data_IF_816436807739
#
_entry.id   IF_816436807739
#
_cell.length_a   1.000
_cell.length_b   1.000
_cell.length_c   1.000
_cell.angle_alpha   90.00
_cell.angle_beta   90.00
_cell.angle_gamma   90.00
#
_symmetry.space_group_name_H-M   'P 1'
#
loop_
_entity.id
_entity.type
_entity.pdbx_description
1 polymer ?
#
# COMPACT_ATOMS: atom_id res chain seq x y z
N UNK A 1 1.85 16.92 -6.81
CA UNK A 1 2.02 17.50 -5.81
C UNK A 1 4.03 17.17 -5.70
N UNK A 2 4.08 15.61 -5.53
CA UNK A 2 5.78 15.94 -5.16
C UNK A 2 6.38 16.17 -6.41
N UNK A 3 6.18 16.03 -7.90
CA UNK A 3 6.90 16.09 -9.03
C UNK A 3 6.52 17.41 -9.07
N UNK A 4 5.60 17.81 -8.84
CA UNK A 4 5.42 19.39 -9.19
C UNK A 4 5.75 20.41 -8.87
N UNK A 5 6.64 21.69 -9.05
CA UNK A 5 7.00 22.57 -8.54
C UNK A 5 5.61 23.71 -8.26
N UNK A 6 5.75 24.48 -7.15
CA UNK A 6 4.94 25.64 -7.00
C UNK A 6 5.89 26.85 -7.86
N UNK A 7 4.89 28.12 -8.00
CA UNK A 7 5.19 29.05 -8.83
C UNK A 7 6.90 29.41 -7.70
N UNK A 8 7.91 29.62 -8.42
CA UNK A 8 9.11 30.19 -7.75
C UNK A 8 10.09 29.08 -6.65
N UNK A 9 8.79 27.45 -6.82
CA UNK A 9 10.01 26.50 -6.08
C UNK A 9 10.75 25.80 -7.41
N UNK A 10 12.43 25.56 -6.91
CA UNK A 10 13.23 24.92 -7.50
C UNK A 10 13.39 23.63 -6.77
N UNK A 11 12.99 22.51 -6.42
CA UNK A 11 13.58 21.56 -5.96
C UNK A 11 14.19 20.60 -6.66
N UNK A 12 15.28 19.89 -6.07
CA UNK A 12 16.08 18.75 -6.61
C UNK A 12 15.22 18.20 -6.86
N UNK A 13 15.71 16.92 -7.79
CA UNK A 13 14.97 15.69 -8.30
C UNK A 13 15.10 14.31 -6.62
N UNK A 14 16.25 14.79 -5.90
CA UNK A 14 16.44 14.31 -4.79
C UNK A 14 15.43 14.48 -4.20
N UNK A 15 14.82 15.51 -3.83
CA UNK A 15 14.06 16.56 -3.05
C UNK A 15 12.47 16.12 -3.40
N UNK A 16 12.08 15.74 -4.23
CA UNK A 16 11.16 15.45 -5.36
C UNK A 16 10.66 13.59 -4.81
N UNK A 17 11.72 13.13 -4.93
CA UNK A 17 11.77 11.84 -4.43
C UNK A 17 11.53 11.58 -2.91
N UNK A 18 12.19 11.90 -2.32
CA UNK A 18 12.06 12.12 -0.85
C UNK A 18 11.06 12.52 -0.53
N UNK A 19 10.15 13.52 -0.67
CA UNK A 19 8.78 13.56 -0.88
C UNK A 19 7.87 12.95 -1.35
N UNK A 20 8.01 11.97 -2.49
CA UNK A 20 6.90 11.09 -2.94
C UNK A 20 7.13 9.67 -1.84
N UNK A 21 8.07 9.30 -1.41
CA UNK A 21 8.39 8.25 -0.85
C UNK A 21 7.96 8.48 0.37
N UNK A 22 7.97 9.20 1.18
CA UNK A 22 7.45 10.02 2.38
C UNK A 22 5.94 10.11 2.27
N UNK A 23 5.30 11.07 1.33
CA UNK A 23 3.84 10.76 1.46
C UNK A 23 3.43 9.50 0.97
N UNK A 24 3.74 8.49 0.04
CA UNK A 24 3.39 7.27 -0.29
C UNK A 24 3.56 6.42 1.10
N UNK A 25 4.56 6.19 1.49
CA UNK A 25 4.06 5.33 2.60
C UNK A 25 3.71 6.03 3.82
N UNK A 26 3.48 7.03 4.35
CA UNK A 26 2.83 7.56 4.65
C UNK A 26 0.72 7.01 4.48
N UNK A 27 0.53 7.62 3.02
CA UNK A 27 -0.39 7.13 2.65
C UNK A 27 -0.99 5.84 2.80
N UNK A 28 0.18 4.69 2.56
CA UNK A 28 0.08 3.54 2.40
C UNK A 28 0.12 3.08 3.81
N UNK A 29 0.90 3.07 4.48
CA UNK A 29 0.54 3.11 6.05
C UNK A 29 -0.71 3.14 6.61
N UNK A 30 -1.15 4.20 6.50
CA UNK A 30 -3.10 4.89 6.93
C UNK A 30 -3.29 3.43 6.06
N UNK A 31 -3.33 3.33 4.82
CA UNK A 31 -4.36 2.44 4.39
C UNK A 31 -3.90 1.34 4.88
N UNK A 32 -3.22 0.70 5.06
CA UNK A 32 -2.65 -0.78 5.40
C UNK A 32 -3.80 -0.42 6.79
N UNK A 33 -3.06 0.00 7.95
CA UNK A 33 -3.64 -0.13 9.15
C UNK A 33 -5.03 0.46 9.31
N UNK A 34 -5.72 1.70 8.62
CA UNK A 34 -6.73 2.24 8.55
C UNK A 34 -8.13 1.56 8.04
N UNK A 35 -7.72 0.44 6.94
CA UNK A 35 -8.27 -0.18 6.29
C UNK A 35 -8.17 -2.34 6.34
N UNK A 36 -7.11 -2.26 6.23
CA UNK A 36 -6.86 -3.65 5.79
C UNK A 36 -7.12 -4.60 7.51
N UNK A 37 -6.68 -3.64 8.81
CA UNK A 37 -6.50 -4.07 10.03
C UNK A 37 -8.14 -4.57 10.47
N UNK A 38 -9.12 -3.02 10.19
CA UNK A 38 -10.34 -3.08 10.63
C UNK A 38 -11.01 -4.29 9.76
N UNK A 39 -11.07 -4.44 8.73
CA UNK A 39 -11.33 -5.58 7.51
C UNK A 39 -11.26 -7.15 8.74
N UNK A 40 -9.51 -7.30 8.50
CA UNK A 40 -9.49 -8.19 9.39
C UNK A 40 -10.44 -8.56 10.77
N UNK A 41 -9.98 -8.06 11.30
CA UNK A 41 -10.71 -7.96 12.46
C UNK A 41 -12.07 -8.22 12.66
N UNK A 42 -12.89 -7.39 11.66
CA UNK A 42 -14.48 -7.58 11.40
C UNK A 42 -15.11 -8.32 10.34
N UNK A 43 -13.86 -8.53 9.53
CA UNK A 43 -14.97 -9.82 8.39
C UNK A 43 -15.52 -10.71 9.02
N UNK A 44 -15.53 -11.75 10.00
CA UNK A 44 -15.74 -12.80 10.52
C UNK A 44 -17.52 -12.15 10.77
N UNK A 45 -17.58 -10.95 11.46
CA UNK A 45 -18.72 -10.56 12.66
C UNK A 45 -19.65 -9.65 11.92
N UNK A 46 -19.16 -9.14 10.95
CA UNK A 46 -19.93 -8.11 10.03
C UNK A 46 -19.85 -7.89 8.40
N UNK A 47 -18.47 -8.93 7.67
CA UNK A 47 -19.34 -9.02 6.56
C UNK A 47 -18.91 -10.76 5.83
N UNK A 48 -19.17 -11.68 6.97
CA UNK A 48 -19.45 -13.07 7.02
C UNK A 48 -20.42 -13.14 7.35
N UNK A 49 -21.89 -13.78 7.46
CA UNK A 49 -21.83 -14.27 6.05
C UNK A 49 -22.73 -13.41 5.27
N UNK A 50 -22.75 -12.02 4.71
CA UNK A 50 -23.25 -11.56 4.12
C UNK A 50 -23.38 -12.36 2.69
N UNK A 51 -24.28 -13.18 2.61
CA UNK A 51 -24.48 -13.99 1.14
C UNK A 51 -24.19 -12.30 0.04
N UNK A 52 -24.05 -12.78 -1.47
CA UNK A 52 -23.60 -11.97 -2.20
C UNK A 52 -24.91 -10.81 -2.37
N UNK A 53 -26.22 -10.76 -2.00
CA UNK A 53 -27.40 -10.11 -2.12
C UNK A 53 -27.46 -9.62 -0.84
N UNK A 54 -26.70 -7.78 -0.92
CA UNK A 54 -27.28 -7.05 -0.81
C UNK A 54 -27.98 -7.00 0.75
N UNK A 55 -27.50 -5.77 1.59
CA UNK A 55 -27.64 -4.62 2.38
C UNK A 55 -26.96 -4.55 4.02
N UNK A 56 -26.21 -4.00 4.50
CA UNK A 56 -26.06 -3.89 5.50
C UNK A 56 -26.77 -3.39 6.13
N UNK A 57 -27.08 -4.07 7.65
CA UNK A 57 -28.28 -3.65 8.58
C UNK A 57 -28.07 -1.97 8.86
N UNK A 58 -29.41 -1.36 9.58
CA UNK A 58 -28.79 0.15 10.27
C UNK A 58 -27.85 -0.02 10.94
N UNK A 59 -27.51 -0.74 12.13
CA UNK A 59 -26.41 -1.00 12.92
C UNK A 59 -25.23 -1.35 12.44
N UNK A 60 -24.94 -1.72 11.24
CA UNK A 60 -23.60 -2.22 10.17
C UNK A 60 -23.26 -1.32 8.89
N UNK A 61 -24.07 0.05 9.03
CA UNK A 61 -23.80 0.88 8.38
C UNK A 61 -22.06 1.33 8.19
N UNK A 62 -22.22 1.55 9.30
CA UNK A 62 -20.91 2.37 9.88
C UNK A 62 -19.52 0.95 8.81
N UNK A 63 -19.88 0.00 8.34
CA UNK A 63 -19.26 -0.77 7.57
C UNK A 63 -19.48 -0.77 6.33
N UNK A 64 -20.03 0.16 5.87
CA UNK A 64 -20.39 0.58 4.30
C UNK A 64 -19.30 0.84 3.47
N UNK A 65 -17.93 1.51 3.83
CA UNK A 65 -16.74 1.43 2.98
C UNK A 65 -16.44 0.14 2.57
N UNK A 66 -16.33 -0.71 3.85
CA UNK A 66 -15.54 -2.65 3.48
C UNK A 66 -16.26 -2.77 2.27
N UNK A 67 -17.79 -2.51 2.83
CA UNK A 67 -19.32 -3.51 1.59
C UNK A 67 -19.06 -3.04 0.37
N UNK A 68 -18.95 -1.61 0.44
CA UNK A 68 -18.55 -0.94 -1.01
C UNK A 68 -17.62 -1.78 -1.79
N UNK A 69 -16.36 -1.99 -1.47
CA UNK A 69 -15.49 -2.87 -2.21
C UNK A 69 -15.83 -4.28 -2.37
N UNK A 70 -15.83 -4.73 -1.20
CA UNK A 70 -16.43 -6.20 -1.16
C UNK A 70 -17.34 -6.92 -1.95
N UNK A 71 -18.69 -5.66 -2.26
CA UNK A 71 -19.52 -5.73 -3.33
C UNK A 71 -19.10 -6.00 -4.69
N UNK A 72 -18.12 -5.31 -4.97
CA UNK A 72 -16.88 -5.58 -5.86
C UNK A 72 -15.88 -6.87 -6.14
N UNK A 73 -15.01 -6.69 -5.19
CA UNK A 73 -14.60 -8.57 -5.08
C UNK A 73 -15.37 -9.06 -3.43
N UNK A 74 -15.43 -10.25 -3.91
CA UNK A 74 -16.08 -10.89 -2.97
C UNK A 74 -15.56 -11.66 -1.92
N UNK A 75 -14.41 -11.58 -2.39
CA UNK A 75 -13.39 -12.54 -1.49
C UNK A 75 -13.66 -11.92 0.13
N UNK A 76 -14.10 -10.87 0.05
CA UNK A 76 -14.01 -9.91 0.98
C UNK A 76 -15.28 -9.81 2.16
N UNK A 77 -16.36 -10.49 1.43
CA UNK A 77 -17.38 -11.04 1.84
C UNK A 77 -17.94 -12.87 1.95
N UNK A 78 -17.16 -13.13 1.46
CA UNK A 78 -17.15 -14.61 1.70
C UNK A 78 -15.74 -15.18 2.71
N UNK A 79 -16.15 -16.45 2.75
CA UNK A 79 -14.21 -16.98 3.72
C UNK A 79 -13.52 -17.41 2.32
N UNK A 80 -12.07 -17.24 2.22
CA UNK A 80 -11.34 -16.70 1.44
C UNK A 80 -10.29 -16.44 2.10
N UNK A 81 -9.17 -17.92 2.29
CA UNK A 81 -8.08 -18.16 2.83
C UNK A 81 -6.93 -17.37 2.97
N UNK A 82 -6.93 -16.99 1.51
CA UNK A 82 -5.74 -16.51 0.69
C UNK A 82 -5.62 -15.12 0.81
N UNK A 83 -6.87 -14.27 0.85
CA UNK A 83 -7.06 -12.74 0.90
C UNK A 83 -7.18 -12.53 2.75
N UNK A 84 -8.02 -13.61 3.35
CA UNK A 84 -7.48 -13.41 4.68
C UNK A 84 -5.98 -12.85 5.38
N UNK A 85 -5.26 -14.14 5.21
CA UNK A 85 -3.69 -14.45 5.21
C UNK A 85 -3.12 -12.99 4.67
N UNK A 86 -3.31 -12.61 3.61
CA UNK A 86 -2.76 -11.55 2.50
C UNK A 86 -3.07 -10.34 3.40
N UNK A 87 -4.36 -9.99 3.70
CA UNK A 87 -4.53 -8.54 4.35
C UNK A 87 -4.14 -8.26 6.14
N UNK A 88 -4.29 -9.70 6.55
CA UNK A 88 -3.21 -9.54 7.92
C UNK A 88 -2.10 -9.43 7.95
N UNK A 89 -1.25 -9.95 7.13
CA UNK A 89 0.11 -9.46 6.32
C UNK A 89 0.26 -7.93 6.34
N UNK A 90 -0.43 -7.25 5.53
CA UNK A 90 -0.47 -6.17 5.12
C UNK A 90 -0.91 -4.86 6.17
N UNK A 91 -2.18 -5.45 6.88
CA UNK A 91 -2.23 -4.78 8.09
C UNK A 91 -1.30 -4.70 8.97
N UNK A 92 -0.38 -5.47 9.55
CA UNK A 92 1.09 -5.89 9.99
C UNK A 92 1.98 -4.89 9.53
N UNK A 93 2.36 -5.02 8.01
CA UNK A 93 3.44 -4.68 7.54
C UNK A 93 3.05 -3.02 7.54
N UNK A 94 1.71 -2.23 7.75
CA UNK A 94 1.43 -1.28 7.87
C UNK A 94 2.03 0.08 9.14
N UNK A 95 1.80 -1.00 10.25
CA UNK A 95 2.92 -0.60 11.63
C UNK A 95 4.16 -0.35 11.14
N UNK A 96 5.24 -1.10 10.32
CA UNK A 96 5.92 -0.59 9.82
C UNK A 96 6.56 0.50 9.03
N UNK A 97 5.78 0.77 7.91
CA UNK A 97 5.40 1.65 7.22
C UNK A 97 5.69 3.23 7.94
N UNK A 98 4.55 3.19 9.04
CA UNK A 98 4.30 4.57 10.08
C UNK A 98 5.34 4.65 10.63
N UNK A 99 6.16 3.67 10.91
CA UNK A 99 7.05 3.55 11.76
C UNK A 99 8.16 4.11 11.33
N UNK A 100 8.34 3.52 10.14
CA UNK A 100 9.30 4.33 9.20
C UNK A 100 8.95 5.84 8.81
N UNK A 101 7.92 6.32 8.66
CA UNK A 101 7.40 7.67 8.00
C UNK A 101 7.90 8.74 9.22
N UNK A 102 7.68 8.26 10.84
CA UNK A 102 8.40 9.10 12.02
C UNK A 102 9.60 8.76 11.75
N UNK A 103 10.52 8.10 11.33
CA UNK A 103 12.26 7.77 11.28
C UNK A 103 12.34 8.67 9.75
N UNK A 104 11.67 8.83 8.37
CA UNK A 104 11.91 9.83 7.71
C UNK A 104 11.85 11.13 8.49
N UNK A 105 10.16 11.63 8.89
CA UNK A 105 10.21 12.92 9.18
C UNK A 105 11.43 13.61 10.23
N UNK A 106 11.41 12.94 11.03
CA UNK A 106 12.77 13.24 12.33
C UNK A 106 14.01 12.97 11.78
N UNK A 107 14.40 12.46 10.29
CA UNK A 107 15.37 11.84 9.63
C UNK A 107 16.90 11.24 10.53
N UNK A 108 15.82 10.66 11.44
CA UNK A 108 15.95 9.47 12.31
C UNK A 108 16.57 7.97 12.17
N UNK A 109 17.56 7.54 11.79
CA UNK A 109 17.55 6.01 10.74
C UNK A 109 17.04 5.55 9.69
N UNK A 110 17.50 7.59 8.69
CA UNK A 110 17.04 7.24 7.72
C UNK A 110 16.87 6.43 6.36
N UNK A 111 18.56 5.71 6.48
CA UNK A 111 18.81 4.54 5.38
C UNK A 111 17.77 3.48 6.04
N UNK A 112 17.32 3.02 7.53
CA UNK A 112 16.65 1.83 7.99
C UNK A 112 14.85 2.44 7.32
N UNK A 113 14.80 3.73 7.41
CA UNK A 113 13.19 4.27 6.46
C UNK A 113 13.09 3.69 5.60
N UNK A 114 13.91 3.98 4.22
CA UNK A 114 14.50 3.59 3.00
C UNK A 114 14.56 1.97 2.89
N UNK A 115 14.65 1.48 4.14
CA UNK A 115 15.20 -0.06 3.59
C UNK A 115 13.95 -0.52 4.12
N UNK A 116 12.80 -0.33 5.47
CA UNK A 116 11.43 -0.51 5.47
C UNK A 116 10.91 -0.14 3.73
N UNK A 117 10.49 1.11 3.80
CA UNK A 117 9.80 1.43 2.31
C UNK A 117 10.15 0.69 1.22
N UNK A 118 11.31 0.07 1.13
CA UNK A 118 11.58 -0.74 -0.17
C UNK A 118 11.08 -2.24 -0.09
N UNK A 119 11.28 -2.34 1.05
CA UNK A 119 10.77 -4.12 1.65
C UNK A 119 9.33 -4.44 1.25
N UNK A 120 8.54 -3.62 2.05
CA UNK A 120 7.10 -3.47 2.36
C UNK A 120 6.18 -3.26 1.02
N UNK A 121 6.80 -1.91 0.23
CA UNK A 121 6.12 -2.07 -0.62
C UNK A 121 6.58 -3.30 -2.03
N UNK A 122 7.63 -3.59 -2.33
CA UNK A 122 7.81 -4.96 -2.90
C UNK A 122 7.09 -6.00 -2.18
N UNK A 123 7.16 -6.37 -1.48
CA UNK A 123 5.89 -6.88 -0.28
C UNK A 123 4.69 -6.93 -1.00
N UNK A 124 3.92 -5.83 -1.12
CA UNK A 124 2.83 -4.86 -1.32
C UNK A 124 2.72 -5.46 -2.92
N UNK A 125 3.09 -5.36 -4.00
CA UNK A 125 3.48 -5.38 -5.03
C UNK A 125 3.35 -6.74 -5.66
N UNK A 126 3.69 -7.55 -4.78
CA UNK A 126 3.40 -9.00 -5.10
C UNK A 126 2.36 -9.61 -4.09
N UNK A 127 1.92 -8.96 -3.28
CA UNK A 127 0.46 -9.44 -2.51
C UNK A 127 -0.68 -9.36 -3.43
N UNK A 128 -0.93 -8.42 -4.12
CA UNK A 128 -1.49 -7.45 -4.68
C UNK A 128 -1.64 -8.37 -6.36
N UNK A 129 -0.73 -8.31 -6.88
CA UNK A 129 -0.10 -8.78 -7.91
C UNK A 129 -0.01 -10.74 -8.37
N UNK A 130 0.10 -11.50 -7.37
CA UNK A 130 -0.21 -12.34 -6.92
C UNK A 130 -1.68 -12.77 -6.17
N UNK A 131 -2.44 -12.00 -5.61
CA UNK A 131 -3.56 -12.54 -4.77
C UNK A 131 -4.91 -11.59 -5.69
N UNK A 132 -4.72 -10.80 -5.95
CA UNK A 132 -5.80 -10.09 -6.50
C UNK A 132 -5.65 -10.19 -8.16
N UNK A 133 -4.58 -10.16 -8.72
CA UNK A 133 -4.40 -10.38 -10.08
C UNK A 133 -4.16 -12.06 -11.16
N UNK A 134 -3.42 -12.66 -10.32
CA UNK A 134 -2.94 -13.50 -10.93
C UNK A 134 -4.05 -14.51 -11.02
N UNK A 135 -4.52 -14.76 -9.70
CA UNK A 135 -5.67 -15.73 -8.32
C UNK A 135 -6.87 -15.39 -9.20
N UNK A 136 -7.31 -14.37 -9.53
CA UNK A 136 -8.58 -14.11 -10.42
C UNK A 136 -8.57 -14.32 -11.80
N UNK A 137 -7.54 -14.15 -12.48
CA UNK A 137 -7.29 -14.95 -13.95
C UNK A 137 -7.64 -16.28 -13.49
N UNK A 138 -6.79 -17.49 -12.64
CA UNK A 138 -6.88 -18.47 -12.86
C UNK A 138 -8.59 -18.93 -12.27
N UNK A 139 -8.91 -18.17 -11.34
CA UNK A 139 -10.50 -18.44 -11.12
C UNK A 139 -11.49 -17.48 -12.16
N UNK A 140 -11.03 -17.22 -13.41
CA UNK A 140 -11.65 -16.60 -14.51
C UNK A 140 -12.84 -15.62 -13.91
N UNK A 141 -12.43 -14.94 -13.07
CA UNK A 141 -13.10 -13.35 -12.56
C UNK A 141 -14.18 -14.12 -11.81
N UNK A 142 -14.33 -15.50 -11.09
CA UNK A 142 -15.84 -15.46 -10.19
C UNK A 142 -15.85 -14.47 -9.13
N UNK A 143 -14.83 -13.92 -8.49
CA UNK A 143 -14.95 -13.35 -7.65
C UNK A 143 -15.66 -11.47 -7.84
N UNK A 144 -15.34 -11.23 -9.06
CA UNK A 144 -15.71 -10.15 -9.31
C UNK A 144 -17.20 -10.02 -9.57
N UNK A 145 -17.62 -9.14 -8.90
CA UNK A 145 -18.95 -9.11 -9.48
C UNK A 145 -19.64 -7.38 -9.08
N UNK A 146 -20.44 -7.04 -9.50
CA UNK A 146 -20.93 -5.60 -9.86
C UNK A 146 -21.12 -5.26 -11.13
N UNK A 147 -20.38 -5.93 -12.16
CA UNK A 147 -20.40 -6.25 -14.06
C UNK A 147 -19.46 -5.17 -14.15
N UNK A 148 -19.04 -5.59 -15.15
CA UNK A 148 -17.38 -4.99 -15.68
C UNK A 148 -17.44 -3.41 -15.99
N UNK A 149 -18.22 -2.27 -15.69
CA UNK A 149 -17.57 -1.08 -15.10
C UNK A 149 -17.57 -0.64 -13.89
N UNK A 150 -18.67 -0.84 -13.01
CA UNK A 150 -18.05 -0.80 -11.65
C UNK A 150 -17.64 -1.51 -10.12
N UNK A 151 -17.88 -2.74 -11.22
CA UNK A 151 -17.15 -4.08 -10.25
C UNK A 151 -15.61 -4.08 -10.67
N UNK A 152 -15.16 -4.41 -12.06
CA UNK A 152 -14.11 -4.63 -12.54
C UNK A 152 -12.80 -3.31 -12.46
N UNK A 153 -13.59 -1.95 -13.36
CA UNK A 153 -12.88 -1.48 -13.79
C UNK A 153 -12.83 -0.19 -12.75
N UNK A 154 -13.43 0.10 -11.28
CA UNK A 154 -13.62 0.65 -10.55
C UNK A 154 -13.25 0.34 -9.04
N UNK A 155 -13.81 -0.47 -9.09
CA UNK A 155 -13.21 -1.40 -7.53
C UNK A 155 -11.91 -2.43 -7.72
N UNK A 156 -12.70 -3.35 -8.66
CA UNK A 156 -11.12 -4.47 -8.53
C UNK A 156 -9.88 -4.14 -8.73
N UNK A 157 -10.18 -3.30 -10.69
CA UNK A 157 -8.96 -2.68 -10.75
C UNK A 157 -8.24 -1.77 -10.61
N UNK A 158 -9.03 -0.84 -10.78
CA UNK A 158 -8.93 0.94 -10.42
C UNK A 158 -7.91 0.91 -8.46
N UNK A 159 -9.13 0.31 -7.86
CA UNK A 159 -8.35 0.67 -6.47
C UNK A 159 -7.18 -0.86 -6.05
N UNK A 160 -6.68 -1.09 -6.46
CA UNK A 160 -5.55 -2.06 -6.61
C UNK A 160 -4.51 -1.52 -7.32
N UNK A 161 -5.07 -0.70 -8.46
CA UNK A 161 -4.09 -0.29 -9.61
C UNK A 161 -2.94 0.58 -8.88
N UNK A 162 -3.37 1.39 -7.98
CA UNK A 162 -2.18 2.17 -7.48
C UNK A 162 -1.27 1.26 -6.94
N UNK A 163 -1.73 0.22 -6.27
CA UNK A 163 -0.62 -0.87 -5.34
C UNK A 163 0.72 -1.92 -6.48
N UNK A 164 -0.06 -1.97 -7.54
CA UNK A 164 0.46 -2.49 -8.92
C UNK A 164 2.01 -1.56 -9.52
N UNK A 165 1.45 -0.39 -9.69
CA UNK A 165 2.21 0.65 -10.44
C UNK A 165 2.94 1.46 -9.12
N UNK A 166 2.87 2.19 -7.73
CA UNK A 166 3.29 3.04 -7.22
C UNK A 166 4.14 2.13 -6.01
N UNK A 167 3.55 0.92 -5.87
CA UNK A 167 4.72 0.06 -5.19
C UNK A 167 6.20 0.18 -5.48
N UNK A 168 5.81 -0.92 -6.67
CA UNK A 168 7.65 -0.54 -7.31
C UNK A 168 8.24 0.79 -7.47
N UNK A 169 7.33 1.70 -8.18
CA UNK A 169 8.21 2.90 -8.26
C UNK A 169 8.62 3.42 -6.29
N UNK A 170 7.63 3.12 -5.83
CA UNK A 170 8.25 4.10 -4.47
C UNK A 170 9.46 2.73 -3.77
N UNK A 171 9.33 1.34 -4.02
CA UNK A 171 10.21 0.32 -4.00
C UNK A 171 12.05 1.22 -4.99
N UNK A 172 11.82 1.15 -5.87
CA UNK A 172 13.18 1.70 -7.00
C UNK A 172 13.44 3.22 -6.18
N UNK A 173 12.53 4.00 -6.10
CA UNK A 173 12.69 5.81 -5.52
C UNK A 173 13.72 5.46 -4.36
N UNK A 174 13.13 4.08 -3.30
CA UNK A 174 13.77 4.33 -1.64
C UNK A 174 15.15 3.72 -1.74
N UNK A 175 15.77 2.85 -2.83
CA UNK A 175 16.64 2.24 -3.21
C UNK A 175 17.72 2.78 -4.00
N UNK A 176 17.14 3.95 -4.58
CA UNK A 176 17.99 4.95 -5.71
C UNK A 176 18.64 5.69 -4.74
N UNK A 177 17.73 6.53 -3.47
CA UNK A 177 17.76 7.15 -2.33
C UNK A 177 18.63 6.87 -1.17
N UNK A 178 18.31 5.67 -1.05
CA UNK A 178 19.40 5.09 -0.03
C UNK A 178 20.85 4.37 -0.77
N UNK A 179 21.09 4.12 -1.95
CA UNK A 179 22.27 4.44 -2.80
C UNK A 179 22.82 5.55 -2.95
N UNK A 180 22.16 6.62 -3.07
CA UNK A 180 22.82 7.75 -3.22
C UNK A 180 23.49 8.55 -1.68
N UNK A 181 22.47 8.32 -0.78
CA UNK A 181 22.85 8.69 0.74
C UNK A 181 23.96 7.73 1.23
N UNK A 182 23.86 6.59 1.17
CA UNK A 182 25.06 5.72 1.09
C UNK A 182 26.49 6.02 0.19
N UNK A 183 26.42 6.72 -0.80
CA UNK A 183 27.59 7.40 -1.69
C UNK A 183 28.25 8.69 -1.50
N UNK A 184 27.29 9.00 -0.72
CA UNK A 184 27.71 10.29 -0.01
C UNK A 184 28.33 10.58 1.14
N UNK A 185 28.29 9.51 1.60
CA UNK A 185 28.65 9.10 3.56
C UNK A 185 30.03 8.14 2.94
N UNK A 186 30.39 7.89 2.30
CA UNK A 186 31.46 7.12 1.55
C UNK A 186 32.52 7.65 0.88
N UNK A 187 32.01 9.04 -0.26
CA UNK A 187 32.73 9.66 -0.16
C UNK A 187 33.74 10.86 0.93
N UNK A 188 32.59 11.18 1.85
CA UNK A 188 33.02 11.97 2.74
C UNK A 188 34.46 11.59 3.82
N UNK A 189 33.62 10.20 4.40
CA UNK A 189 34.89 9.33 4.99
C UNK A 189 36.08 9.22 3.93
N UNK A 190 36.15 9.09 2.40
CA UNK A 190 37.26 8.79 1.80
C UNK A 190 38.20 10.29 1.73
N UNK A 191 37.52 11.15 1.67
CA UNK A 191 38.16 12.63 2.20
C UNK A 191 38.67 13.13 3.45
N UNK A 192 38.33 12.46 4.51
CA UNK A 192 38.51 12.75 5.79
C UNK A 192 39.39 11.41 6.82
N UNK A 193 39.66 10.44 5.41
CA UNK A 193 40.77 9.55 6.05
C UNK A 193 41.80 9.99 5.64
N UNK A 194 42.22 11.22 5.18
CA UNK A 194 43.65 11.35 4.68
C UNK A 194 44.38 12.12 5.31
N UNK A 195 44.00 12.43 6.94
CA UNK A 195 45.07 13.39 7.63
C UNK A 195 45.09 12.12 9.06
#
# INVERSE_FOLDING_TARGET
FAFLDNKGETRTQIQKWEEFVFMWVLTSGLAQVGWELPFVLWKVKYLQPIPSDKILRPGELWAWPFWMYASGDTRYMRQHSASHATETMLAISGFFELAAVVMLKWRRRYKTALLIAALTHWGFFWANTSVIYIAEIYDRYENVADGPWAGYWVKWAGLNLQWSVLSPICTFASLWLLCGKVREETKHELLHKKD
#
